data_IF_005227435209
#
_entry.id   IF_005227435209
#
_cell.length_a   1.000
_cell.length_b   1.000
_cell.length_c   1.000
_cell.angle_alpha   90.00
_cell.angle_beta   90.00
_cell.angle_gamma   90.00
#
_symmetry.space_group_name_H-M   'P 1'
#
loop_
_entity.id
_entity.type
_entity.pdbx_description
1 polymer ?
#
# COMPACT_ATOMS: atom_id res chain seq x y z
N UNK A 1 33.96 -73.56 12.98
CA UNK A 1 32.24 -73.18 13.50
C UNK A 1 31.12 -72.42 12.29
N UNK A 2 31.16 -72.19 11.36
CA UNK A 2 30.68 -71.39 10.82
C UNK A 2 29.32 -70.40 11.32
N UNK A 3 29.45 -69.30 11.67
CA UNK A 3 28.66 -68.22 12.17
C UNK A 3 27.32 -68.05 11.17
N UNK A 4 26.40 -68.59 11.99
CA UNK A 4 25.16 -68.67 10.39
C UNK A 4 24.97 -66.98 11.09
N UNK A 5 24.96 -65.99 10.61
CA UNK A 5 24.33 -64.67 10.96
C UNK A 5 22.65 -64.72 10.65
N UNK A 6 21.78 -64.93 11.37
CA UNK A 6 20.30 -64.75 11.02
C UNK A 6 20.14 -63.74 10.39
N UNK A 7 19.49 -63.48 9.40
CA UNK A 7 19.33 -62.49 8.41
C UNK A 7 18.68 -61.17 8.66
N UNK A 8 17.65 -61.62 9.73
CA UNK A 8 17.21 -60.72 10.63
C UNK A 8 18.30 -59.81 11.22
N UNK A 9 19.11 -60.11 11.80
CA UNK A 9 20.35 -59.65 12.97
C UNK A 9 21.37 -58.75 12.20
N UNK A 10 21.41 -59.05 10.84
CA UNK A 10 21.94 -57.89 9.82
C UNK A 10 20.98 -56.90 9.55
N UNK A 11 19.72 -57.51 9.17
CA UNK A 11 19.02 -56.05 8.71
C UNK A 11 18.94 -55.21 10.42
N UNK A 12 19.02 -55.29 10.93
CA UNK A 12 18.71 -54.79 12.81
C UNK A 12 19.65 -53.97 13.00
N UNK A 13 21.45 -54.73 12.42
CA UNK A 13 22.51 -54.14 12.59
C UNK A 13 22.53 -52.87 11.97
N UNK A 14 21.83 -53.37 10.35
CA UNK A 14 22.42 -51.96 9.17
C UNK A 14 21.30 -50.68 9.78
N UNK A 15 19.41 -51.26 10.38
CA UNK A 15 19.13 -50.33 10.52
C UNK A 15 19.61 -48.97 11.35
N UNK A 16 20.46 -50.04 12.80
CA UNK A 16 20.59 -49.36 13.85
C UNK A 16 21.92 -48.28 13.43
N UNK A 17 23.25 -49.00 12.24
CA UNK A 17 23.88 -48.14 12.25
C UNK A 17 22.95 -46.82 10.85
N UNK A 18 22.39 -46.98 10.47
CA UNK A 18 21.70 -46.00 9.63
C UNK A 18 20.82 -44.50 10.60
N UNK A 19 20.49 -45.56 11.77
CA UNK A 19 19.95 -44.28 12.48
C UNK A 19 20.85 -43.79 13.18
N UNK A 20 21.92 -44.15 13.91
CA UNK A 20 23.05 -43.82 13.94
C UNK A 20 24.02 -42.44 13.30
N UNK A 21 23.97 -42.68 12.27
CA UNK A 21 24.62 -41.98 11.31
C UNK A 21 24.08 -41.16 10.75
N UNK A 22 22.22 -41.34 10.63
CA UNK A 22 21.05 -40.13 10.42
C UNK A 22 21.25 -39.23 11.86
N UNK A 23 21.43 -39.41 13.19
CA UNK A 23 21.01 -38.69 14.31
C UNK A 23 22.82 -38.01 14.69
N UNK A 24 23.91 -38.56 14.12
CA UNK A 24 25.28 -37.77 14.10
C UNK A 24 25.34 -36.83 13.03
N UNK A 25 24.72 -37.03 11.60
CA UNK A 25 24.33 -35.86 10.91
C UNK A 25 23.24 -34.81 11.39
N UNK A 26 22.23 -35.14 12.32
CA UNK A 26 21.41 -34.14 12.49
C UNK A 26 22.02 -33.35 13.53
N UNK A 27 22.57 -33.80 14.32
CA UNK A 27 23.59 -33.41 15.58
C UNK A 27 25.04 -32.32 15.19
N UNK A 28 25.14 -33.02 14.54
CA UNK A 28 26.95 -32.38 13.25
C UNK A 28 26.34 -30.64 13.16
N UNK A 29 25.56 -31.35 12.17
CA UNK A 29 24.87 -30.32 11.00
C UNK A 29 24.41 -29.16 12.16
N UNK A 30 23.61 -29.36 13.18
CA UNK A 30 23.19 -28.64 14.53
C UNK A 30 24.19 -27.93 15.57
N UNK A 31 25.28 -28.58 14.99
CA UNK A 31 26.34 -27.53 15.98
C UNK A 31 27.25 -27.00 14.70
N UNK A 32 27.73 -27.41 13.89
CA UNK A 32 28.19 -26.04 12.31
C UNK A 32 27.09 -25.22 12.66
N UNK A 33 26.20 -24.56 12.29
CA UNK A 33 24.82 -23.65 12.23
C UNK A 33 25.11 -22.86 13.97
N UNK A 34 25.96 -23.30 14.80
CA UNK A 34 26.15 -23.07 15.92
C UNK A 34 27.91 -22.29 16.23
N UNK A 35 28.38 -22.60 15.28
CA UNK A 35 29.94 -22.56 15.27
C UNK A 35 30.89 -22.07 13.77
N UNK A 36 30.33 -21.54 12.74
CA UNK A 36 30.89 -20.63 11.88
C UNK A 36 30.31 -19.64 11.23
N UNK A 37 31.54 -18.47 11.86
CA UNK A 37 31.81 -17.18 11.25
C UNK A 37 30.32 -16.27 11.24
N UNK A 38 30.61 -14.85 11.71
CA UNK A 38 29.81 -13.46 11.33
C UNK A 38 29.93 -13.64 9.88
N UNK A 39 29.13 -13.82 8.94
CA UNK A 39 29.17 -13.42 7.47
C UNK A 39 29.66 -11.76 7.83
N UNK A 40 30.61 -11.51 7.36
CA UNK A 40 30.66 -10.04 6.85
C UNK A 40 30.28 -9.11 5.86
N UNK A 41 28.63 -8.82 6.43
CA UNK A 41 27.93 -8.27 5.30
C UNK A 41 28.44 -6.94 4.95
N UNK A 42 29.71 -6.98 4.11
CA UNK A 42 29.93 -6.03 3.49
C UNK A 42 29.13 -5.20 2.13
N UNK A 43 28.15 -4.82 2.84
CA UNK A 43 26.89 -3.96 2.12
C UNK A 43 25.94 -2.98 2.84
N UNK A 44 25.62 -3.07 4.28
CA UNK A 44 25.23 -2.23 5.03
C UNK A 44 26.09 -1.76 6.12
N UNK A 45 26.10 -0.67 5.57
CA UNK A 45 26.58 0.55 6.62
C UNK A 45 25.09 0.42 7.18
N UNK A 46 25.56 -0.05 8.95
CA UNK A 46 24.75 0.16 10.15
C UNK A 46 24.53 1.22 9.99
N UNK A 47 23.29 2.21 9.45
CA UNK A 47 23.25 3.64 9.76
C UNK A 47 22.70 3.67 11.05
N UNK A 48 23.35 3.79 12.08
CA UNK A 48 22.98 3.58 13.49
C UNK A 48 21.98 4.70 14.29
N UNK A 49 21.10 4.41 14.55
CA UNK A 49 20.14 5.14 15.19
C UNK A 49 20.23 7.01 15.28
N UNK A 50 21.66 6.90 15.81
CA UNK A 50 21.60 7.90 15.81
C UNK A 50 22.77 8.94 14.99
N UNK A 51 22.97 8.23 13.42
CA UNK A 51 23.34 8.67 12.32
C UNK A 51 21.83 9.46 11.74
N UNK A 52 20.56 8.40 11.64
CA UNK A 52 19.34 8.72 11.12
C UNK A 52 18.99 10.11 11.67
N UNK A 53 18.75 9.92 13.27
CA UNK A 53 18.61 11.36 14.18
C UNK A 53 19.24 12.79 13.49
N UNK A 54 20.39 12.69 13.46
CA UNK A 54 21.45 13.80 13.51
C UNK A 54 21.30 14.54 11.71
N UNK A 55 21.01 13.37 10.89
CA UNK A 55 20.70 13.79 9.61
C UNK A 55 19.25 14.09 9.30
N UNK A 56 18.42 13.60 9.98
CA UNK A 56 17.00 14.36 10.18
C UNK A 56 17.04 16.20 11.03
N UNK A 57 17.72 15.93 12.21
CA UNK A 57 18.35 17.42 12.47
C UNK A 57 19.15 18.40 11.54
N UNK A 58 19.63 17.60 10.70
CA UNK A 58 20.32 18.40 10.06
C UNK A 58 19.99 19.01 8.39
N UNK A 59 18.83 18.70 8.28
CA UNK A 59 17.83 18.51 7.37
C UNK A 59 16.70 19.59 7.72
N UNK A 60 16.87 19.66 9.13
CA UNK A 60 16.03 21.21 9.82
C UNK A 60 16.75 22.84 9.28
N UNK A 61 16.10 23.33 8.21
CA UNK A 61 16.97 24.71 8.08
C UNK A 61 16.60 25.51 8.80
N UNK A 62 18.55 25.49 9.48
CA UNK A 62 19.58 26.84 10.01
C UNK A 62 19.27 27.63 9.79
N UNK A 63 18.58 28.64 9.45
CA UNK A 63 18.40 30.18 9.23
C UNK A 63 16.88 30.43 8.65
N UNK A 64 16.15 31.07 9.48
CA UNK A 64 16.01 32.49 9.84
C UNK A 64 14.95 32.68 10.60
N UNK A 65 14.53 33.90 11.72
CA UNK A 65 14.16 34.36 12.57
C UNK A 65 12.25 34.96 12.10
N UNK A 66 11.91 33.70 11.45
CA UNK A 66 10.34 33.88 11.08
C UNK A 66 9.65 33.24 10.93
N UNK A 67 9.66 31.80 12.05
CA UNK A 67 8.50 31.28 11.78
C UNK A 67 8.09 31.30 12.93
N UNK A 68 6.38 31.33 12.64
CA UNK A 68 5.27 31.63 13.38
C UNK A 68 4.97 29.69 13.98
N UNK A 69 4.83 30.06 15.50
CA UNK A 69 4.59 28.68 15.85
C UNK A 69 2.77 28.23 15.65
N UNK A 70 3.06 27.31 15.31
CA UNK A 70 1.47 27.01 15.13
C UNK A 70 1.03 26.52 16.26
N UNK A 71 0.21 27.29 17.02
CA UNK A 71 0.06 26.65 18.54
C UNK A 71 -0.79 25.00 18.06
N UNK A 72 -0.54 24.43 19.35
CA UNK A 72 -0.59 22.81 19.75
C UNK A 72 -2.35 23.43 19.98
N UNK A 73 -3.04 22.55 18.83
CA UNK A 73 -4.78 22.10 19.24
C UNK A 73 -5.30 21.40 20.43
N UNK A 74 -4.66 22.04 21.65
CA UNK A 74 -4.88 21.90 23.22
C UNK A 74 -5.46 22.92 23.76
N UNK A 75 -5.63 24.20 23.20
CA UNK A 75 -6.28 24.83 24.08
C UNK A 75 -7.41 25.25 24.08
N UNK A 76 -8.37 25.09 25.47
CA UNK A 76 -9.29 25.22 25.61
C UNK A 76 -10.08 26.54 24.86
N UNK A 77 -11.39 26.54 24.33
CA UNK A 77 -11.72 27.29 23.76
C UNK A 77 -12.61 28.35 24.80
N UNK A 78 -12.14 28.80 25.40
CA UNK A 78 -12.24 30.37 26.69
C UNK A 78 -11.47 31.46 25.93
N UNK A 79 -10.89 31.23 25.61
CA UNK A 79 -9.69 32.59 25.29
C UNK A 79 -9.29 33.45 24.15
N UNK A 80 -9.98 32.87 23.42
CA UNK A 80 -9.85 32.80 21.85
C UNK A 80 -10.16 34.74 21.46
N UNK A 81 -9.98 35.43 22.60
CA UNK A 81 -10.58 37.29 22.09
C UNK A 81 -9.15 38.04 22.87
N UNK A 82 -8.15 37.66 22.67
CA UNK A 82 -7.16 38.72 22.73
C UNK A 82 -5.99 39.11 21.92
N UNK A 83 -6.37 38.36 20.86
CA UNK A 83 -5.17 39.11 19.71
C UNK A 83 -5.55 39.01 18.44
N UNK A 84 -6.90 40.19 18.24
CA UNK A 84 -7.12 40.88 17.60
C UNK A 84 -7.30 42.59 17.91
N UNK A 85 -5.97 42.69 18.10
CA UNK A 85 -6.48 44.53 18.11
C UNK A 85 -4.69 44.56 18.03
N UNK A 86 -4.15 44.82 17.31
CA UNK A 86 -2.95 46.36 16.62
C UNK A 86 -2.29 45.91 15.29
N UNK A 87 -2.20 46.43 14.40
CA UNK A 87 -2.79 48.00 13.92
C UNK A 87 -3.38 47.83 12.48
N UNK A 88 -4.57 49.26 11.96
CA UNK A 88 -4.55 50.02 11.10
C UNK A 88 -6.01 50.40 11.47
N UNK A 89 -5.73 51.84 11.90
CA UNK A 89 -7.51 52.83 11.58
C UNK A 89 -7.27 52.87 9.89
N UNK A 90 -8.46 53.25 9.91
CA UNK A 90 -8.90 54.19 8.88
C UNK A 90 -10.33 53.83 8.37
N UNK A 91 -11.19 54.57 9.13
CA UNK A 91 -12.62 55.08 9.04
C UNK A 91 -13.44 53.88 7.77
N UNK A 92 -14.74 53.52 8.90
CA UNK A 92 -15.89 52.94 8.15
C UNK A 92 -17.10 53.60 9.23
N UNK A 93 -17.61 55.47 8.46
CA UNK A 93 -18.71 55.73 8.89
C UNK A 93 -20.35 55.40 8.15
N UNK A 94 -20.33 54.02 8.92
CA UNK A 94 -22.30 54.09 9.00
C UNK A 94 -23.30 54.78 8.35
N UNK A 95 -24.15 54.10 7.49
CA UNK A 95 -25.40 53.91 8.00
C UNK A 95 -26.16 54.10 6.17
N UNK A 96 -27.30 53.14 6.83
CA UNK A 96 -28.78 53.52 6.52
C UNK A 96 -29.25 53.53 5.27
N UNK A 97 -29.94 52.88 4.15
CA UNK A 97 -31.08 52.86 3.58
C UNK A 97 -31.51 53.05 2.21
N UNK A 98 -32.28 52.41 1.96
CA UNK A 98 -33.10 52.13 1.34
C UNK A 98 -33.11 52.19 -0.50
N UNK A 99 -34.29 51.50 -1.29
CA UNK A 99 -34.78 51.24 -2.36
C UNK A 99 -34.87 51.70 -3.27
N UNK A 100 -34.57 50.49 -4.49
CA UNK A 100 -35.46 50.45 -5.92
C UNK A 100 -34.47 51.12 -6.74
N UNK A 101 -33.91 51.03 -8.04
CA UNK A 101 -34.49 50.98 -9.26
C UNK A 101 -33.95 49.58 -10.11
N UNK A 102 -35.17 49.21 -11.73
CA UNK A 102 -34.63 48.41 -11.92
C UNK A 102 -33.99 48.82 -13.26
N UNK A 103 -33.08 48.01 -13.99
CA UNK A 103 -32.65 47.85 -15.43
C UNK A 103 -32.11 46.80 -15.55
N UNK A 104 -32.96 46.12 -16.95
CA UNK A 104 -32.78 45.09 -17.69
C UNK A 104 -30.92 44.69 -18.00
N UNK A 105 -30.41 43.61 -18.06
CA UNK A 105 -29.57 43.11 -18.81
C UNK A 105 -28.89 42.10 -18.34
N UNK A 106 -28.86 40.55 -19.12
CA UNK A 106 -28.16 40.09 -19.10
C UNK A 106 -27.59 39.11 -18.52
N UNK A 107 -26.96 37.73 -18.82
CA UNK A 107 -26.07 37.08 -18.19
C UNK A 107 -26.97 35.92 -16.87
N UNK A 108 -27.36 34.71 -16.83
CA UNK A 108 -27.47 33.66 -15.92
C UNK A 108 -25.91 33.29 -15.87
N UNK A 109 -24.63 34.24 -15.89
CA UNK A 109 -23.65 33.45 -14.98
C UNK A 109 -23.95 33.15 -13.59
N UNK A 110 -24.49 32.29 -13.00
CA UNK A 110 -24.95 31.88 -12.04
C UNK A 110 -23.45 30.83 -12.03
N UNK A 111 -22.63 31.75 -11.56
CA UNK A 111 -20.90 31.34 -10.95
C UNK A 111 -21.42 31.39 -9.78
N UNK A 112 -21.44 30.28 -9.02
CA UNK A 112 -21.38 29.95 -7.76
C UNK A 112 -19.75 29.54 -8.06
N UNK A 113 -18.94 31.02 -7.65
CA UNK A 113 -17.25 30.74 -7.72
C UNK A 113 -17.03 30.04 -6.26
N UNK A 114 -17.14 28.53 -6.28
CA UNK A 114 -16.74 27.84 -5.33
C UNK A 114 -17.21 26.21 -6.09
N UNK A 115 -18.06 25.82 -6.62
CA UNK A 115 -18.34 24.24 -7.17
C UNK A 115 -17.90 24.16 -8.49
N UNK A 116 -16.42 24.83 -8.86
CA UNK A 116 -15.85 24.43 -10.15
C UNK A 116 -14.37 24.18 -9.98
N UNK A 117 -13.63 24.06 -9.19
CA UNK A 117 -12.49 23.87 -8.95
C UNK A 117 -11.75 23.19 -8.18
N UNK A 118 -12.86 21.76 -7.72
CA UNK A 118 -12.00 20.41 -7.46
C UNK A 118 -11.92 19.69 -8.39
N UNK A 119 -11.93 19.53 -9.54
CA UNK A 119 -12.29 18.26 -10.52
C UNK A 119 -10.93 18.37 -11.24
N UNK A 120 -10.44 19.62 -11.66
CA UNK A 120 -8.97 19.77 -12.29
C UNK A 120 -7.64 19.76 -11.69
N UNK A 121 -7.48 19.52 -10.48
CA UNK A 121 -6.51 19.10 -9.54
C UNK A 121 -6.01 18.25 -8.66
N UNK A 122 -6.37 17.10 -9.25
CA UNK A 122 -5.70 15.88 -9.13
C UNK A 122 -5.02 15.48 -10.22
N UNK A 123 -3.94 15.36 -10.32
CA UNK A 123 -3.17 14.59 -11.20
C UNK A 123 -3.28 13.13 -11.24
N UNK A 124 -3.63 12.84 -12.84
CA UNK A 124 -3.47 11.25 -12.97
C UNK A 124 -2.85 10.35 -12.14
N UNK A 125 -1.96 10.90 -11.87
CA UNK A 125 -0.79 10.39 -11.05
C UNK A 125 -0.84 10.50 -9.70
N UNK A 126 -1.72 11.28 -9.00
CA UNK A 126 -1.63 11.31 -7.70
C UNK A 126 -3.18 10.47 -7.63
N UNK A 127 -4.13 10.31 -8.46
CA UNK A 127 -5.57 9.49 -8.43
C UNK A 127 -4.68 8.06 -8.54
N UNK A 128 -3.91 7.47 -9.03
CA UNK A 128 -3.63 6.40 -9.14
C UNK A 128 -2.52 5.82 -8.41
N UNK A 129 -1.58 7.01 -7.56
CA UNK A 129 -1.14 6.66 -5.98
C UNK A 129 -1.59 6.55 -4.89
N UNK A 130 -3.04 7.33 -4.99
CA UNK A 130 -4.24 7.31 -4.29
C UNK A 130 -4.93 5.61 -4.39
N UNK A 131 -5.39 5.40 -5.65
CA UNK A 131 -6.16 4.53 -5.32
C UNK A 131 -4.35 3.41 -4.89
N UNK A 132 -3.46 3.00 -5.38
CA UNK A 132 -2.24 2.40 -5.14
C UNK A 132 -2.44 2.00 -3.48
N UNK A 133 -2.24 3.14 -3.06
CA UNK A 133 -2.06 3.69 -1.50
C UNK A 133 -3.36 2.93 -0.83
N UNK A 134 -4.85 3.19 -1.43
CA UNK A 134 -5.64 3.01 -0.68
C UNK A 134 -5.98 1.55 -0.54
N UNK A 135 -5.42 0.91 -2.02
CA UNK A 135 -5.75 -0.69 -2.34
C UNK A 135 -4.53 -1.18 -0.86
N UNK A 136 -3.27 -0.57 -0.99
CA UNK A 136 -2.30 -1.14 -0.04
C UNK A 136 -2.80 -1.30 1.48
N UNK A 137 -3.51 0.02 2.14
CA UNK A 137 -4.07 0.12 3.36
C UNK A 137 -5.10 -0.75 3.86
N UNK A 138 -5.85 -0.94 2.78
CA UNK A 138 -7.06 -2.26 2.63
C UNK A 138 -6.31 -3.09 3.09
N UNK A 139 -5.46 -3.74 2.09
CA UNK A 139 -4.71 -5.12 2.42
C UNK A 139 -3.80 -4.97 3.56
N UNK A 140 -3.33 -3.98 4.23
CA UNK A 140 -3.00 -3.88 5.85
C UNK A 140 -4.15 -3.93 6.79
N UNK A 141 -5.15 -3.31 6.42
CA UNK A 141 -6.12 -3.74 7.57
C UNK A 141 -6.70 -5.11 7.35
N UNK A 142 -6.75 -6.01 6.38
CA UNK A 142 -7.29 -6.74 6.19
C UNK A 142 -6.32 -8.27 6.57
N UNK A 143 -4.56 -8.15 6.59
CA UNK A 143 -4.01 -8.48 6.82
C UNK A 143 -4.07 -8.84 8.59
N UNK A 144 -4.24 -7.49 9.07
CA UNK A 144 -4.20 -7.52 10.89
C UNK A 144 -5.49 -7.95 10.86
N UNK A 145 -6.58 -7.88 10.44
CA UNK A 145 -7.79 -8.35 11.00
C UNK A 145 -7.75 -9.45 11.02
N UNK A 146 -7.22 -10.22 9.79
CA UNK A 146 -6.73 -11.60 9.40
C UNK A 146 -5.98 -12.51 10.77
N UNK A 147 -4.29 -12.04 11.18
CA UNK A 147 -3.56 -12.14 12.26
C UNK A 147 -4.40 -12.04 13.81
N UNK A 148 -5.08 -10.79 13.47
CA UNK A 148 -6.33 -10.77 15.22
C UNK A 148 -6.98 -12.16 15.21
N UNK A 149 -7.55 -12.66 13.98
CA UNK A 149 -8.34 -13.60 14.67
C UNK A 149 -6.70 -15.29 14.50
N UNK A 150 -6.45 -15.06 13.66
CA UNK A 150 -5.12 -15.89 13.66
C UNK A 150 -4.65 -16.39 15.20
N UNK A 151 -4.13 -15.05 15.68
CA UNK A 151 -3.51 -15.00 17.12
C UNK A 151 -4.94 -15.18 18.25
N UNK A 152 -6.09 -15.27 17.62
CA UNK A 152 -6.97 -14.74 19.14
C UNK A 152 -7.86 -16.94 19.88
N UNK A 153 -6.73 -16.58 21.24
CA UNK A 153 -6.96 -18.66 21.39
C UNK A 153 -8.44 -18.89 21.67
N UNK A 154 -9.53 -17.85 21.81
CA UNK A 154 -11.00 -17.84 21.98
C UNK A 154 -12.11 -18.24 20.65
N UNK A 155 -11.31 -18.16 19.43
CA UNK A 155 -11.55 -18.43 18.19
C UNK A 155 -11.49 -19.76 17.98
N UNK A 156 -12.74 -20.31 17.13
CA UNK A 156 -12.84 -21.89 16.33
C UNK A 156 -11.89 -22.14 15.67
N UNK A 157 -11.00 -23.43 15.92
CA UNK A 157 -9.93 -23.54 15.06
C UNK A 157 -10.38 -23.84 13.55
N UNK A 158 -11.49 -24.09 12.86
CA UNK A 158 -12.42 -24.04 11.59
C UNK A 158 -12.06 -22.61 11.07
N UNK A 159 -12.56 -21.40 12.03
CA UNK A 159 -12.37 -20.42 11.30
C UNK A 159 -10.42 -19.30 11.62
N UNK A 160 -10.35 -19.98 12.15
CA UNK A 160 -8.25 -19.57 11.71
C UNK A 160 -8.03 -20.31 10.58
N UNK A 161 -8.43 -21.57 10.25
CA UNK A 161 -7.82 -22.14 9.02
C UNK A 161 -8.56 -21.59 7.68
N UNK A 162 -9.86 -20.54 8.00
CA UNK A 162 -10.71 -19.93 6.98
C UNK A 162 -9.32 -18.52 6.94
N UNK A 163 -9.68 -18.28 7.87
CA UNK A 163 -8.03 -16.79 8.01
C UNK A 163 -7.20 -17.01 7.40
N UNK A 164 -6.38 -18.02 7.52
CA UNK A 164 -5.09 -18.88 6.96
C UNK A 164 -5.28 -19.04 5.35
N UNK A 165 -6.35 -19.01 4.83
CA UNK A 165 -6.82 -19.59 3.82
C UNK A 165 -6.99 -18.01 2.86
N UNK A 166 -7.67 -17.55 3.44
CA UNK A 166 -8.15 -15.80 3.06
C UNK A 166 -6.75 -15.55 3.25
N UNK A 167 -5.97 -15.18 3.74
CA UNK A 167 -3.97 -14.72 4.18
C UNK A 167 -3.73 -15.23 2.50
N UNK A 168 -3.73 -16.26 2.53
CA UNK A 168 -3.44 -16.82 1.32
C UNK A 168 -3.71 -16.43 0.00
N UNK A 169 -5.01 -16.47 0.00
CA UNK A 169 -5.75 -16.13 -1.04
C UNK A 169 -5.50 -14.45 -1.65
N UNK A 170 -5.14 -13.98 -0.71
CA UNK A 170 -5.05 -12.27 -0.15
C UNK A 170 -3.65 -11.99 -0.87
N UNK A 171 -2.47 -13.07 -0.89
CA UNK A 171 -1.54 -12.91 -1.43
C UNK A 171 -1.25 -13.48 -2.92
N UNK A 172 -2.05 -14.58 -3.01
CA UNK A 172 -2.28 -14.82 -4.76
C UNK A 172 -2.90 -13.82 -5.31
N UNK A 173 -3.93 -13.32 -5.29
CA UNK A 173 -4.21 -12.11 -5.58
C UNK A 173 -3.28 -11.30 -5.93
N UNK A 174 -2.82 -10.91 -4.94
CA UNK A 174 -1.85 -9.90 -5.14
C UNK A 174 -0.45 -10.26 -5.70
N UNK A 175 -0.28 -11.37 -6.18
CA UNK A 175 0.60 -11.48 -6.45
C UNK A 175 0.67 -11.90 -8.53
N UNK A 176 -0.99 -12.08 -8.86
CA UNK A 176 -1.34 -12.04 -9.66
C UNK A 176 -1.69 -10.39 -10.35
N UNK A 177 -2.17 -9.48 -9.58
CA UNK A 177 -1.93 -8.32 -9.95
C UNK A 177 -0.80 -7.42 -10.28
N UNK A 178 0.01 -7.72 -9.22
CA UNK A 178 1.56 -7.54 -9.35
C UNK A 178 1.89 -8.16 -11.50
N UNK A 179 1.76 -9.19 -11.20
CA UNK A 179 2.78 -9.76 -12.39
C UNK A 179 1.65 -9.24 -13.60
N UNK A 180 0.66 -9.12 -13.69
CA UNK A 180 -0.32 -8.21 -14.73
C UNK A 180 0.20 -6.44 -14.99
N UNK A 181 -0.09 -5.97 -13.71
CA UNK A 181 0.40 -4.85 -13.95
C UNK A 181 2.14 -4.90 -14.56
N UNK A 182 2.81 -5.73 -14.19
CA UNK A 182 4.34 -5.90 -14.40
C UNK A 182 4.16 -5.99 -16.43
N UNK A 183 2.95 -6.82 -16.90
CA UNK A 183 3.27 -7.16 -18.31
C UNK A 183 2.63 -5.89 -18.50
N UNK A 184 1.87 -5.15 -18.36
CA UNK A 184 1.12 -3.79 -18.75
C UNK A 184 1.94 -2.96 -18.74
N UNK A 185 3.03 -2.96 -18.07
CA UNK A 185 4.13 -1.68 -17.91
C UNK A 185 5.07 -1.75 -19.19
N UNK A 186 5.41 -3.26 -19.35
CA UNK A 186 6.16 -4.13 -20.23
C UNK A 186 5.62 -3.70 -21.56
N UNK A 187 4.69 -3.45 -21.85
CA UNK A 187 3.85 -3.17 -23.53
C UNK A 187 3.47 -1.83 -23.55
N UNK A 188 4.10 -1.23 -22.06
CA UNK A 188 3.83 0.15 -22.51
C UNK A 188 2.78 1.33 -22.52
N UNK A 189 1.85 0.18 -21.39
CA UNK A 189 0.64 1.62 -20.61
C UNK A 189 1.36 1.89 -19.89
N UNK A 190 1.35 3.31 -19.38
CA UNK A 190 1.57 4.31 -18.19
C UNK A 190 0.66 3.53 -17.26
N UNK A 191 1.24 3.75 -16.31
CA UNK A 191 0.92 3.57 -14.43
C UNK A 191 -0.30 2.63 -14.62
N UNK A 192 -0.33 1.07 -15.13
CA UNK A 192 -1.45 0.57 -14.78
C UNK A 192 -1.60 -0.24 -13.45
N UNK A 193 -3.07 -0.13 -13.17
CA UNK A 193 -3.35 -0.69 -11.95
C UNK A 193 -4.33 -1.33 -11.87
N UNK A 194 -4.23 -2.99 -11.14
CA UNK A 194 -5.07 -4.06 -11.71
C UNK A 194 -5.63 -4.34 -10.77
N UNK A 195 -6.85 -4.36 -10.34
CA UNK A 195 -7.33 -4.47 -9.00
C UNK A 195 -8.29 -6.10 -9.22
N UNK A 196 -8.20 -6.97 -8.15
CA UNK A 196 -8.48 -7.91 -8.21
C UNK A 196 -9.69 -7.99 -7.12
N UNK A 197 -11.10 -7.83 -7.06
CA UNK A 197 -12.11 -8.26 -6.09
C UNK A 197 -12.59 -9.37 -6.45
N UNK A 198 -12.78 -10.50 -5.82
CA UNK A 198 -14.19 -11.56 -5.72
C UNK A 198 -14.84 -11.85 -7.05
N UNK A 199 -13.31 -12.08 -7.43
CA UNK A 199 -13.38 -12.66 -9.43
C UNK A 199 -13.61 -11.49 -10.11
N UNK A 200 -13.93 -10.11 -9.81
CA UNK A 200 -14.12 -9.06 -10.85
C UNK A 200 -12.87 -8.46 -11.17
N UNK A 201 -12.44 -7.88 -12.20
CA UNK A 201 -11.03 -7.57 -12.48
C UNK A 201 -11.09 -6.27 -13.18
N UNK A 202 -11.07 -4.92 -12.05
CA UNK A 202 -10.84 -3.66 -12.52
C UNK A 202 -9.51 -3.54 -12.95
N UNK A 203 -9.39 -2.48 -14.06
CA UNK A 203 -7.88 -2.10 -14.89
C UNK A 203 -8.21 -0.96 -15.15
N UNK A 204 -7.64 -0.28 -14.45
CA UNK A 204 -7.32 1.26 -14.99
C UNK A 204 -6.04 1.99 -15.45
N UNK A 205 -6.40 2.18 -16.63
CA UNK A 205 -5.10 3.11 -17.53
C UNK A 205 -4.99 4.29 -17.50
N UNK A 206 -4.00 5.18 -17.14
CA UNK A 206 -4.02 6.44 -17.90
C UNK A 206 -3.68 6.85 -19.23
N UNK A 207 -4.89 6.60 -19.87
CA UNK A 207 -4.63 6.95 -21.32
C UNK A 207 -5.83 7.25 -21.84
N UNK A 208 -5.86 8.79 -22.26
CA UNK A 208 -6.98 9.38 -23.18
C UNK A 208 -8.03 8.57 -23.73
N UNK A 209 -7.62 7.65 -24.81
CA UNK A 209 -8.19 6.37 -25.72
C UNK A 209 -7.25 5.65 -25.66
N UNK A 210 -8.34 4.62 -25.82
CA UNK A 210 -7.29 2.97 -26.50
C UNK A 210 -7.73 2.54 -27.81
N UNK A 211 -7.08 1.93 -28.48
CA UNK A 211 -7.49 1.01 -29.65
C UNK A 211 -7.76 -0.37 -29.41
N UNK A 212 -8.62 -1.04 -30.13
CA UNK A 212 -9.46 -1.88 -30.10
C UNK A 212 -8.21 -2.90 -29.82
N UNK A 213 -6.86 -2.96 -30.58
CA UNK A 213 -5.85 -3.77 -30.44
C UNK A 213 -5.16 -3.96 -29.17
N UNK A 214 -5.33 -2.46 -28.46
CA UNK A 214 -4.81 -2.45 -27.15
C UNK A 214 -5.48 -2.91 -25.87
N UNK A 215 -6.79 -2.54 -26.24
CA UNK A 215 -8.27 -3.00 -25.74
C UNK A 215 -8.07 -5.19 -25.45
N UNK A 216 -7.72 -5.43 -26.57
CA UNK A 216 -7.66 -7.51 -27.00
C UNK A 216 -6.26 -7.16 -25.72
N UNK A 217 -5.25 -6.68 -26.16
CA UNK A 217 -4.01 -6.86 -25.37
C UNK A 217 -3.92 -6.88 -24.32
N UNK A 218 -4.68 -5.76 -23.94
CA UNK A 218 -4.79 -5.36 -22.46
C UNK A 218 -5.60 -7.25 -21.51
N UNK A 219 -7.16 -7.28 -22.29
CA UNK A 219 -7.87 -8.41 -22.04
C UNK A 219 -7.29 -9.54 -22.05
N UNK A 220 -5.90 -9.97 -22.77
CA UNK A 220 -5.62 -11.20 -23.17
C UNK A 220 -4.62 -11.46 -22.03
N UNK A 221 -3.53 -10.37 -21.59
CA UNK A 221 -3.14 -10.38 -20.61
C UNK A 221 -3.43 -10.91 -18.89
N UNK A 222 -4.42 -9.73 -18.98
CA UNK A 222 -5.05 -10.01 -17.45
C UNK A 222 -5.75 -11.32 -17.04
N UNK A 223 -6.90 -11.67 -18.22
CA UNK A 223 -6.98 -13.19 -18.60
C UNK A 223 -5.94 -14.16 -18.52
N UNK A 224 -4.94 -14.58 -18.82
CA UNK A 224 -3.61 -15.15 -18.79
C UNK A 224 -3.14 -15.56 -17.48
N UNK A 225 -3.15 -13.89 -16.78
CA UNK A 225 -2.43 -13.86 -15.40
C UNK A 225 -3.62 -13.92 -14.28
N UNK A 226 -4.48 -13.86 -14.45
CA UNK A 226 -5.68 -13.46 -13.29
C UNK A 226 -6.42 -14.84 -13.46
N UNK A 227 -6.71 -15.45 -14.50
CA UNK A 227 -7.12 -16.77 -14.70
C UNK A 227 -8.49 -16.57 -14.45
N UNK A 228 -9.21 -15.39 -14.74
CA UNK A 228 -10.51 -14.65 -15.19
C UNK A 228 -11.07 -14.57 -16.13
N UNK A 229 -12.39 -14.97 -16.16
CA UNK A 229 -12.75 -15.04 -17.41
C UNK A 229 -13.20 -13.12 -17.70
N UNK A 230 -12.74 -13.36 -19.45
CA UNK A 230 -13.13 -11.67 -20.02
C UNK A 230 -14.49 -10.71 -19.29
N UNK A 231 -15.56 -12.26 -19.10
CA UNK A 231 -16.98 -11.10 -19.12
C UNK A 231 -16.74 -10.26 -17.74
N UNK A 232 -15.94 -10.53 -16.83
CA UNK A 232 -15.22 -10.45 -14.98
C UNK A 232 -14.43 -8.78 -15.47
N UNK A 233 -13.77 -8.89 -16.81
CA UNK A 233 -12.81 -8.08 -16.72
C UNK A 233 -13.53 -6.85 -17.41
N UNK A 234 -13.41 -5.33 -16.04
CA UNK A 234 -13.42 -4.19 -16.38
C UNK A 234 -12.12 -3.35 -16.41
N UNK A 235 -12.27 -2.36 -18.06
CA UNK A 235 -11.40 -1.55 -18.44
C UNK A 235 -11.66 0.06 -18.29
N UNK A 236 -11.41 0.58 -16.81
CA UNK A 236 -11.66 2.33 -17.29
C UNK A 236 -10.21 3.06 -17.24
N UNK A 237 -10.86 4.01 -18.34
CA UNK A 237 -10.03 5.33 -18.87
C UNK A 237 -9.59 6.10 -18.13
N UNK A 238 -8.67 6.60 -17.79
CA UNK A 238 -8.34 7.93 -17.10
C UNK A 238 -7.80 8.88 -18.36
N UNK A 239 -9.00 9.95 -18.55
CA UNK A 239 -8.60 11.09 -19.46
C UNK A 239 -8.30 12.51 -18.70
N UNK A 240 -7.54 12.59 -18.03
CA UNK A 240 -7.30 14.05 -17.09
C UNK A 240 -6.60 14.92 -18.36
N UNK A 241 -6.74 16.17 -18.72
CA UNK A 241 -6.12 16.73 -19.89
C UNK A 241 -5.00 17.46 -18.34
N UNK A 242 -3.55 17.13 -19.10
CA UNK A 242 -2.38 17.68 -18.39
C UNK A 242 -2.61 19.37 -17.97
#
# INVERSE_FOLDING_TARGET
>A
MKKLFRRNQIIITTLAVMIAAAGYLNYAGKKEVASADPVYEAGMMEISDEDILAENQAMLPKSDDNLQEIPSWDVDLEEAETIAQSDANADVQTGSENLANASEGTETGLENPGEAVLTSGMSVTDYIANVQLSREQIRAKNKETLLGIINNTNIEEAAKQQAIQDMLKLTEISEKENAAETLLMAKGFSDPVVSVTSGKVDVVINAVSITDQQRAQIEDIVKRKTEVTADNIVITLLNLEE
#
